data_IF_505721553624
#
_entry.id   IF_505721553624
#
_cell.length_a   1.000
_cell.length_b   1.000
_cell.length_c   1.000
_cell.angle_alpha   90.00
_cell.angle_beta   90.00
_cell.angle_gamma   90.00
#
_symmetry.space_group_name_H-M   'P 1'
#
loop_
_entity.id
_entity.type
_entity.pdbx_description
1 polymer ?
#
# COMPACT_ATOMS: atom_id res chain seq x y z
N UNK A 1 -0.32 -9.88 -2.54
CA UNK A 1 0.45 -10.04 -3.23
C UNK A 1 1.12 -8.12 -3.48
N UNK A 2 2.75 -8.05 -3.09
CA UNK A 2 3.38 -7.12 -3.11
C UNK A 2 4.10 -6.27 -4.23
N UNK A 3 3.77 -5.33 -4.86
CA UNK A 3 4.26 -5.25 -6.45
C UNK A 3 4.49 -3.43 -6.09
N UNK A 4 5.77 -3.27 -6.95
CA UNK A 4 6.42 -1.68 -7.13
C UNK A 4 5.28 -1.17 -7.64
N UNK A 5 5.27 0.51 -7.07
CA UNK A 5 4.27 1.05 -7.62
C UNK A 5 5.12 2.24 -8.16
N UNK A 6 4.85 3.49 -8.69
CA UNK A 6 5.44 4.55 -9.26
C UNK A 6 4.50 5.98 -8.48
N UNK A 7 5.54 6.70 -8.15
CA UNK A 7 4.67 8.23 -7.70
C UNK A 7 4.96 9.33 -8.98
N UNK A 8 3.87 9.17 -9.71
CA UNK A 8 4.30 10.28 -11.11
C UNK A 8 5.12 11.85 -10.04
N UNK A 9 5.86 12.32 -10.94
CA UNK A 9 6.98 13.08 -10.39
C UNK A 9 7.77 12.22 -9.17
N UNK A 10 7.88 11.35 -8.84
CA UNK A 10 9.14 11.20 -8.25
C UNK A 10 9.61 9.85 -8.13
N UNK A 11 10.07 9.29 -9.50
CA UNK A 11 10.47 8.37 -10.04
C UNK A 11 11.69 6.97 -9.30
N UNK A 12 11.98 8.02 -8.66
CA UNK A 12 13.49 7.37 -7.48
C UNK A 12 12.81 6.92 -6.51
N UNK A 13 11.78 7.51 -5.94
CA UNK A 13 11.32 6.58 -4.47
C UNK A 13 10.79 5.27 -4.44
N UNK A 14 11.01 4.74 -3.92
CA UNK A 14 10.60 3.10 -3.52
C UNK A 14 9.70 2.96 -3.13
N UNK A 15 8.68 2.68 -4.30
CA UNK A 15 7.49 2.83 -3.01
C UNK A 15 6.83 1.10 -3.40
N UNK A 16 6.22 0.29 -2.65
CA UNK A 16 5.40 -1.20 -2.68
C UNK A 16 3.76 -0.69 -3.00
N UNK A 17 3.00 -1.52 -3.64
CA UNK A 17 1.82 -1.82 -3.93
C UNK A 17 1.46 -3.05 -3.04
N UNK A 18 0.00 -2.95 -2.32
CA UNK A 18 -0.24 -4.64 -2.14
C UNK A 18 -1.31 -4.80 -2.48
N UNK A 19 -1.76 -5.86 -3.10
CA UNK A 19 -2.58 -5.94 -3.86
C UNK A 19 -3.59 -6.82 -3.21
N UNK A 20 -4.91 -6.91 -3.84
CA UNK A 20 -5.85 -8.34 -3.02
C UNK A 20 -5.31 -9.42 -2.49
N UNK A 21 -5.77 -9.80 -1.23
CA UNK A 21 -5.24 -11.05 -0.91
C UNK A 21 -5.59 -11.99 -1.31
N UNK A 22 -6.07 -12.93 -1.76
CA UNK A 22 -6.91 -14.06 -2.10
C UNK A 22 -6.96 -15.32 -0.79
N UNK A 23 -7.26 -14.71 0.50
CA UNK A 23 -7.18 -15.70 1.45
C UNK A 23 -8.63 -16.13 1.96
N UNK A 24 -8.75 -17.35 1.69
CA UNK A 24 -10.33 -18.14 2.10
C UNK A 24 -10.88 -17.04 3.69
N UNK A 25 -12.33 -17.16 3.59
CA UNK A 25 -12.78 -16.00 4.49
C UNK A 25 -12.58 -16.68 5.83
N UNK A 26 -12.51 -17.94 5.57
CA UNK A 26 -12.35 -19.34 7.45
C UNK A 26 -11.08 -19.12 7.88
N UNK A 27 -10.01 -18.85 6.74
CA UNK A 27 -8.56 -18.17 7.06
C UNK A 27 -8.41 -17.50 7.52
N UNK A 28 -9.05 -15.85 6.67
CA UNK A 28 -9.23 -14.44 6.81
C UNK A 28 -9.21 -14.61 8.74
N UNK A 29 -10.35 -15.34 9.51
CA UNK A 29 -10.67 -14.83 10.70
C UNK A 29 -9.71 -15.55 11.65
N UNK A 30 -8.80 -16.63 11.32
CA UNK A 30 -7.56 -16.90 12.19
C UNK A 30 -6.20 -16.39 12.17
N UNK A 31 -6.53 -15.25 11.48
CA UNK A 31 -4.74 -14.02 11.41
C UNK A 31 -4.46 -14.68 10.27
N UNK A 32 -4.26 -15.13 9.53
CA UNK A 32 -3.54 -15.98 8.55
C UNK A 32 -2.91 -14.80 7.76
N UNK A 33 -4.08 -13.80 7.19
CA UNK A 33 -4.17 -12.91 6.58
C UNK A 33 -2.55 -11.89 6.90
N UNK A 34 -3.43 -11.54 8.21
CA UNK A 34 -2.70 -10.31 9.02
C UNK A 34 -0.95 -10.69 9.44
N UNK A 35 -0.76 -12.29 9.61
CA UNK A 35 0.84 -12.54 9.56
C UNK A 35 1.15 -12.39 8.01
N UNK A 36 0.49 -12.71 7.11
CA UNK A 36 1.14 -12.12 5.69
C UNK A 36 1.48 -10.94 5.67
N UNK A 37 0.36 -9.81 5.69
CA UNK A 37 0.79 -8.32 5.89
C UNK A 37 1.67 -8.00 6.34
N UNK A 38 2.01 -8.27 7.76
CA UNK A 38 2.97 -8.19 8.44
C UNK A 38 4.37 -8.74 8.05
N UNK A 39 4.28 -9.53 7.73
CA UNK A 39 5.65 -10.51 7.28
C UNK A 39 6.36 -9.80 5.91
N UNK A 40 5.00 -9.03 5.02
CA UNK A 40 5.08 -9.25 3.66
C UNK A 40 5.80 -6.98 3.61
N UNK A 41 5.61 -6.39 4.90
CA UNK A 41 6.20 -5.24 5.40
C UNK A 41 7.18 -4.74 6.01
N UNK A 42 7.11 -6.07 6.88
CA UNK A 42 8.56 -6.05 6.89
C UNK A 42 9.82 -6.45 6.00
N UNK A 43 9.44 -7.40 5.33
CA UNK A 43 10.41 -7.39 4.00
C UNK A 43 10.76 -6.63 2.84
N UNK A 44 9.24 -5.80 3.03
CA UNK A 44 9.42 -4.49 2.17
C UNK A 44 10.44 -3.61 3.18
N UNK A 45 10.25 -3.09 4.61
CA UNK A 45 11.60 -2.25 4.73
C UNK A 45 12.88 -2.91 4.86
N UNK A 46 12.67 -3.82 5.21
CA UNK A 46 14.25 -4.78 4.66
C UNK A 46 15.08 -4.49 3.97
N UNK A 47 14.10 -4.23 2.21
CA UNK A 47 14.59 -4.19 1.38
C UNK A 47 14.66 -2.82 0.77
N UNK A 48 14.26 -1.54 1.65
CA UNK A 48 14.54 -0.60 1.50
C UNK A 48 13.43 0.47 0.68
N UNK A 49 12.29 0.00 0.60
CA UNK A 49 11.05 0.48 0.62
C UNK A 49 10.59 1.34 1.73
N UNK A 50 10.30 2.52 0.67
CA UNK A 50 10.27 3.98 2.34
C UNK A 50 8.57 4.12 2.68
N UNK A 51 7.57 3.66 1.41
CA UNK A 51 6.13 3.40 1.67
C UNK A 51 5.40 2.22 1.21
N UNK A 52 4.53 1.69 1.46
CA UNK A 52 3.52 0.93 0.59
C UNK A 52 1.97 1.31 0.87
N UNK A 53 1.57 1.38 -0.46
CA UNK A 53 -0.30 1.98 -0.34
C UNK A 53 -0.94 0.44 -0.72
N UNK A 54 -2.31 0.65 -0.72
CA UNK A 54 -3.16 -0.41 -0.79
C UNK A 54 -4.29 0.22 -1.48
N UNK A 55 -4.99 -0.62 -2.37
CA UNK A 55 -6.18 -0.49 -1.83
C UNK A 55 -7.44 -1.40 -1.32
N UNK A 56 -7.70 -1.05 -0.68
CA UNK A 56 -9.00 -2.41 0.34
C UNK A 56 -9.64 -1.37 1.23
N UNK A 57 -10.03 -2.58 2.28
CA UNK A 57 -11.43 -2.01 2.88
C UNK A 57 -10.69 -1.09 4.31
N UNK A 58 -11.23 -0.03 4.89
CA UNK A 58 -11.05 1.28 5.25
C UNK A 58 -10.71 0.33 6.84
N UNK A 59 -11.92 -0.51 7.17
CA UNK A 59 -11.38 -1.23 8.97
C UNK A 59 -10.53 -1.90 9.11
N UNK A 60 -9.76 -2.69 7.48
CA UNK A 60 -8.97 -3.63 8.02
C UNK A 60 -7.84 -3.07 8.38
N UNK A 61 -6.97 -2.44 6.94
CA UNK A 61 -5.62 -2.27 7.29
C UNK A 61 -5.21 -1.02 8.10
N UNK A 62 -6.08 -0.29 8.73
CA UNK A 62 -5.80 0.57 9.93
C UNK A 62 -4.83 -0.17 10.91
N UNK A 63 -5.07 -1.13 11.33
CA UNK A 63 -4.71 -2.25 12.13
C UNK A 63 -3.47 -2.35 11.60
N UNK A 64 -2.75 -1.92 10.47
CA UNK A 64 -1.46 -2.09 10.74
C UNK A 64 -0.54 -1.06 10.57
N UNK A 65 -1.22 0.41 10.20
CA UNK A 65 -0.61 2.08 10.07
C UNK A 65 -1.01 2.42 8.84
N UNK A 66 -1.75 1.63 8.11
CA UNK A 66 -2.34 2.22 7.09
C UNK A 66 -2.97 3.59 7.26
N UNK A 67 -2.82 5.03 6.73
CA UNK A 67 -3.77 5.76 7.16
C UNK A 67 -4.12 6.35 5.98
N UNK A 68 -5.02 6.93 5.96
CA UNK A 68 -5.74 7.88 4.01
C UNK A 68 -5.10 8.18 3.18
N UNK A 69 -4.92 8.20 2.21
CA UNK A 69 -3.71 8.76 1.06
C UNK A 69 -3.94 10.02 1.25
N UNK A 70 -5.08 10.91 1.32
CA UNK A 70 -5.47 11.79 1.07
C UNK A 70 -4.23 12.96 2.68
N UNK A 71 -3.97 11.65 3.48
CA UNK A 71 -3.32 12.53 4.54
C UNK A 71 -1.76 13.29 4.04
N UNK A 72 -1.59 12.29 2.91
CA UNK A 72 -0.25 12.85 2.36
C UNK A 72 -0.23 13.53 1.01
N UNK A 73 -1.54 13.54 0.62
CA UNK A 73 -1.86 14.01 -0.47
C UNK A 73 -1.25 13.32 -1.88
N UNK A 74 -1.50 11.85 -1.47
CA UNK A 74 -1.23 11.11 -2.55
C UNK A 74 -2.58 10.77 -3.26
N UNK A 75 -2.83 10.39 -4.49
CA UNK A 75 -4.16 9.68 -5.23
C UNK A 75 -3.63 8.16 -5.55
N UNK A 76 -4.37 7.82 -6.33
CA UNK A 76 -4.27 6.59 -7.17
C UNK A 76 -4.89 6.78 -9.00
N UNK A 77 -4.02 5.99 -9.74
CA UNK A 77 -4.93 6.44 -11.04
C UNK A 77 -6.47 5.95 -11.33
N UNK A 78 -6.88 4.81 -10.01
CA UNK A 78 -8.18 4.63 -9.83
C UNK A 78 -9.15 5.76 -9.48
N UNK A 79 -10.26 5.35 -9.81
CA UNK A 79 -11.34 6.79 -9.31
C UNK A 79 -12.21 6.02 -8.36
N UNK A 80 -11.48 6.25 -7.12
CA UNK A 80 -12.22 5.42 -5.47
C UNK A 80 -12.09 6.50 -4.46
N UNK A 81 -12.42 6.09 -3.71
CA UNK A 81 -12.91 7.07 -2.62
C UNK A 81 -11.30 7.34 -1.70
N UNK A 82 -11.20 8.44 -1.22
CA UNK A 82 -9.91 8.36 -0.78
C UNK A 82 -9.54 7.42 0.95
N UNK A 83 -10.53 7.06 1.40
CA UNK A 83 -10.42 6.23 2.63
C UNK A 83 -10.58 4.91 2.12
N UNK A 84 -10.78 4.20 1.14
CA UNK A 84 -10.07 3.01 0.43
C UNK A 84 -8.59 2.71 -0.08
N UNK A 85 -7.95 3.67 -0.06
CA UNK A 85 -7.11 4.24 -0.65
C UNK A 85 -5.40 4.71 0.36
N UNK A 86 -5.30 3.57 1.17
CA UNK A 86 -4.24 4.04 2.28
C UNK A 86 -2.69 3.74 1.96
N UNK A 87 -2.23 4.40 2.86
CA UNK A 87 -0.40 4.06 2.69
C UNK A 87 0.19 4.56 4.09
N UNK A 88 1.01 3.55 4.26
CA UNK A 88 1.73 3.27 5.30
C UNK A 88 3.59 3.48 4.78
N UNK A 89 3.87 4.98 5.58
CA UNK A 89 5.17 4.79 5.86
C UNK A 89 6.46 3.86 6.13
N UNK A 90 6.88 2.98 5.73
CA UNK A 90 7.82 2.42 6.70
C UNK A 90 8.97 3.18 7.06
N UNK A 91 9.59 4.20 6.85
CA UNK A 91 10.24 4.81 6.84
C UNK A 91 9.60 6.46 7.48
N UNK A 92 9.88 6.45 8.36
CA UNK A 92 9.36 8.43 9.04
C UNK A 92 9.54 9.10 8.45
N UNK A 93 8.53 10.10 7.63
CA UNK A 93 8.28 11.03 7.04
C UNK A 93 9.12 11.03 5.95
N UNK A 94 8.74 9.77 5.02
CA UNK A 94 9.42 9.11 3.77
C UNK A 94 8.82 10.50 2.86
N UNK A 95 7.44 10.64 3.04
CA UNK A 95 6.57 11.01 2.19
C UNK A 95 6.20 12.87 2.75
N UNK A 96 7.11 13.06 3.14
CA UNK A 96 7.29 14.27 3.64
C UNK A 96 7.43 15.44 2.65
N UNK A 97 6.66 16.15 2.43
CA UNK A 97 6.70 17.11 1.39
C UNK A 97 6.67 16.76 -0.11
N UNK A 98 6.21 15.36 -0.14
CA UNK A 98 5.65 14.56 -1.56
C UNK A 98 4.22 14.46 -1.45
N UNK A 99 3.55 15.06 -3.06
CA UNK A 99 2.68 14.43 -3.64
C UNK A 99 2.17 13.98 -4.88
N UNK A 100 2.04 13.55 -5.12
CA UNK A 100 1.09 13.23 -6.67
C UNK A 100 -0.06 12.00 -6.57
N UNK A 101 0.08 11.07 -8.23
CA UNK A 101 -0.68 9.74 -8.09
C UNK A 101 0.14 8.86 -8.36
N UNK A 102 -0.19 7.75 -7.76
CA UNK A 102 0.15 6.54 -8.03
C UNK A 102 -0.12 5.96 -8.99
N UNK A 103 0.70 5.35 -9.79
CA UNK A 103 0.57 4.70 -11.05
C UNK A 103 1.17 3.19 -10.25
N UNK A 104 0.27 1.83 -11.03
CA UNK A 104 0.13 0.85 -10.69
C UNK A 104 1.12 0.45 -12.29
N UNK A 105 2.31 -0.95 -11.62
CA UNK A 105 2.43 -1.38 -12.62
C UNK A 105 1.37 -2.45 -13.55
N UNK A 106 1.97 -2.44 -15.17
CA UNK A 106 0.98 -2.63 -16.09
C UNK A 106 0.13 -4.29 -15.51
N UNK A 107 1.25 -5.24 -15.25
CA UNK A 107 1.05 -6.14 -14.65
C UNK A 107 0.19 -6.11 -13.40
N UNK A 108 -0.07 -5.52 -13.19
CA UNK A 108 -1.28 -5.65 -11.53
C UNK A 108 -2.37 -5.08 -12.05
N UNK A 109 -2.31 -4.25 -13.20
CA UNK A 109 -3.46 -3.73 -13.84
C UNK A 109 -4.16 -4.81 -14.14
N UNK A 110 -3.46 -6.36 -14.78
CA UNK A 110 -4.39 -7.51 -15.58
C UNK A 110 -4.40 -8.16 -14.64
N UNK A 111 -4.90 -8.11 -13.22
CA UNK A 111 -5.56 -9.02 -12.07
C UNK A 111 -7.37 -8.66 -11.84
#
# INVERSE_FOLDING_TARGET
MFSPVTLLGHPTLRLMGLGPMAVAPALQRRGIGSALVRAGLERCRQTGFGAVVVLGHPEYYPRFGFLSSARFGIDCEFDVPSEVFMVMELENGFLRGVSGRIEYHPAFRGV
#
